data_IF_675311492315
#
_entry.id   IF_675311492315
#
_cell.length_a   1.000
_cell.length_b   1.000
_cell.length_c   1.000
_cell.angle_alpha   90.00
_cell.angle_beta   90.00
_cell.angle_gamma   90.00
#
_symmetry.space_group_name_H-M   'P 1'
#
loop_
_entity.id
_entity.type
_entity.pdbx_description
1 polymer ?
#
# COMPACT_ATOMS: atom_id res chain seq x y z
N UNK A 1 -0.83 9.47 20.26
CA UNK A 1 0.09 8.26 19.09
C UNK A 1 -1.37 8.12 17.88
N UNK A 2 -1.13 8.09 16.89
CA UNK A 2 -1.92 7.38 15.55
C UNK A 2 -1.43 6.12 14.93
N UNK A 3 -2.33 5.16 14.85
CA UNK A 3 -2.09 3.83 14.57
C UNK A 3 -2.58 4.19 12.98
N UNK A 4 -2.33 3.96 11.93
CA UNK A 4 -2.09 3.88 10.28
C UNK A 4 -1.85 2.07 10.23
N UNK A 5 -3.31 1.42 9.21
CA UNK A 5 -3.08 -0.07 8.49
C UNK A 5 -3.12 0.01 7.13
N UNK A 6 -2.33 -0.99 6.41
CA UNK A 6 -2.67 -0.97 5.06
C UNK A 6 -2.71 -2.02 4.99
N UNK A 7 -3.36 -2.66 4.14
CA UNK A 7 -4.06 -4.07 3.84
C UNK A 7 -4.44 -4.28 2.07
N UNK A 8 -3.79 -4.89 1.29
CA UNK A 8 -4.37 -5.46 -0.10
C UNK A 8 -5.21 -6.91 0.47
N UNK A 9 -6.76 -6.58 0.21
CA UNK A 9 -7.29 -7.52 0.08
C UNK A 9 -7.93 -8.65 -0.87
N UNK A 10 -7.19 -8.42 -1.90
CA UNK A 10 -7.58 -9.50 -2.92
C UNK A 10 -9.20 -9.67 -2.99
N UNK A 11 -9.75 -9.01 -2.89
CA UNK A 11 -11.23 -9.14 -3.50
C UNK A 11 -11.64 -8.53 -1.68
N UNK A 12 -12.92 -7.55 -1.93
CA UNK A 12 -13.00 -7.25 -0.26
C UNK A 12 -14.08 -7.84 0.32
N UNK A 13 -14.93 -8.67 -0.73
CA UNK A 13 -16.19 -9.41 -0.74
C UNK A 13 -15.76 -10.90 -0.20
N UNK A 14 -14.50 -11.38 -0.63
CA UNK A 14 -13.65 -12.75 -0.37
C UNK A 14 -13.33 -12.77 1.17
N UNK A 15 -12.98 -11.04 1.69
CA UNK A 15 -12.00 -11.26 2.50
C UNK A 15 -12.76 -10.47 3.76
N UNK A 16 -13.85 -10.02 3.25
CA UNK A 16 -15.07 -9.75 4.58
C UNK A 16 -15.93 -11.27 5.24
N UNK A 17 -15.50 -12.56 4.18
CA UNK A 17 -16.02 -13.34 4.75
C UNK A 17 -14.79 -14.45 5.32
N UNK A 18 -13.57 -13.77 5.31
CA UNK A 18 -12.46 -14.37 6.15
C UNK A 18 -12.09 -13.22 7.26
N UNK A 19 -13.12 -13.06 7.91
CA UNK A 19 -12.58 -11.83 8.73
C UNK A 19 -12.08 -10.77 8.94
N UNK A 20 -12.35 -9.81 7.89
CA UNK A 20 -11.98 -8.49 7.67
C UNK A 20 -12.26 -7.42 8.73
N UNK A 21 -13.81 -7.61 9.03
CA UNK A 21 -14.49 -6.78 10.00
C UNK A 21 -13.66 -6.91 11.45
N UNK A 22 -13.61 -8.13 12.24
CA UNK A 22 -13.42 -8.75 13.21
C UNK A 22 -12.05 -8.19 13.37
N UNK A 23 -11.16 -8.13 12.53
CA UNK A 23 -9.52 -7.55 12.16
C UNK A 23 -9.81 -6.02 12.45
N UNK A 24 -10.62 -5.28 11.83
CA UNK A 24 -10.47 -4.22 11.28
C UNK A 24 -11.12 -3.26 13.27
N UNK A 25 -11.91 -4.12 13.59
CA UNK A 25 -12.28 -3.56 15.18
C UNK A 25 -10.95 -3.77 16.22
N UNK A 26 -10.33 -4.94 16.10
CA UNK A 26 -9.25 -5.22 17.37
C UNK A 26 -8.40 -4.69 17.06
N UNK A 27 -8.15 -3.77 15.63
CA UNK A 27 -6.89 -2.87 15.02
C UNK A 27 -7.27 -1.17 15.93
N UNK A 28 -8.56 -1.27 15.89
CA UNK A 28 -8.73 -0.03 16.19
C UNK A 28 -7.93 1.15 15.51
N UNK A 29 -7.59 1.07 14.54
CA UNK A 29 -6.83 2.02 13.49
C UNK A 29 -7.87 3.11 14.10
N UNK A 30 -6.19 4.24 13.45
CA UNK A 30 -7.09 5.64 13.53
C UNK A 30 -7.53 6.13 11.70
N UNK A 31 -6.64 5.23 10.64
CA UNK A 31 -6.94 5.17 9.46
C UNK A 31 -6.38 3.89 9.07
N UNK A 32 -7.02 3.21 8.34
CA UNK A 32 -7.35 1.96 7.16
C UNK A 32 -7.30 1.88 6.23
N UNK A 33 -6.67 1.35 5.30
CA UNK A 33 -6.61 1.69 4.41
C UNK A 33 -6.55 0.25 3.28
N UNK A 34 -7.19 0.47 2.31
CA UNK A 34 -7.43 -1.10 1.75
C UNK A 34 -7.04 -1.00 0.13
N UNK A 35 -6.28 -1.93 -0.58
CA UNK A 35 -5.98 -2.28 -1.95
C UNK A 35 -6.72 -3.10 -2.37
N UNK A 36 -6.51 -3.05 -3.61
CA UNK A 36 -7.60 -4.12 -4.63
C UNK A 36 -8.72 -4.76 -3.96
N UNK A 37 -9.56 -4.23 -3.97
CA UNK A 37 -10.90 -3.97 -3.59
C UNK A 37 -11.75 -4.74 -4.71
N UNK A 38 -11.30 -4.64 -5.90
CA UNK A 38 -12.37 -5.74 -7.19
C UNK A 38 -13.88 -5.17 -6.73
N UNK A 39 -14.33 -4.30 -6.38
CA UNK A 39 -15.55 -3.69 -6.01
C UNK A 39 -15.79 -2.46 -7.58
N UNK A 40 -17.30 -2.34 -7.81
CA UNK A 40 -17.63 -1.20 -8.19
C UNK A 40 -18.79 -0.56 -7.49
N UNK A 41 -18.78 0.75 -7.80
CA UNK A 41 -19.78 1.09 -6.71
C UNK A 41 -21.39 0.20 -6.66
N UNK A 42 -21.53 0.56 -5.21
CA UNK A 42 -23.00 -0.11 -5.27
C UNK A 42 -23.02 -1.65 -4.91
N UNK A 43 -21.90 -2.39 -4.95
CA UNK A 43 -21.82 -4.04 -4.69
C UNK A 43 -21.75 -4.39 -3.39
N UNK A 44 -21.16 -3.42 -2.59
CA UNK A 44 -21.07 -3.59 -1.09
C UNK A 44 -21.71 -2.61 -0.50
N UNK A 45 -22.85 -2.45 0.92
CA UNK A 45 -22.39 -1.61 1.60
C UNK A 45 -22.36 -2.24 3.00
N UNK A 46 -21.26 -1.48 3.58
CA UNK A 46 -20.33 -1.46 4.55
C UNK A 46 -20.69 -0.04 5.15
N UNK A 47 -21.38 -1.00 6.90
CA UNK A 47 -21.06 -0.11 7.86
C UNK A 47 -20.29 -0.67 9.00
N UNK A 48 -19.96 0.72 8.91
CA UNK A 48 -18.61 0.95 9.73
C UNK A 48 -18.67 2.26 10.79
N UNK A 49 -19.61 2.33 11.92
CA UNK A 49 -19.57 2.82 12.95
C UNK A 49 -18.52 3.32 13.49
N UNK A 50 -18.19 4.98 13.60
CA UNK A 50 -16.77 5.30 14.04
C UNK A 50 -15.79 5.72 12.95
N UNK A 51 -16.58 5.14 11.53
CA UNK A 51 -15.68 5.50 10.60
C UNK A 51 -15.83 6.11 9.09
N UNK A 52 -15.23 7.50 8.74
CA UNK A 52 -15.94 8.13 7.41
C UNK A 52 -14.98 6.87 6.26
N UNK A 53 -15.68 6.71 4.82
CA UNK A 53 -15.57 5.53 3.72
C UNK A 53 -15.45 6.66 2.90
N UNK A 54 -14.14 6.13 2.18
CA UNK A 54 -13.64 7.33 1.18
C UNK A 54 -13.19 5.79 -0.23
N UNK A 55 -14.31 5.78 -0.94
CA UNK A 55 -13.92 4.60 -2.27
C UNK A 55 -13.33 5.02 -3.33
N UNK A 56 -12.66 4.36 -4.52
CA UNK A 56 -12.00 5.07 -5.91
C UNK A 56 -12.07 3.50 -6.56
N UNK A 57 -13.04 3.43 -7.28
CA UNK A 57 -13.13 2.07 -8.21
C UNK A 57 -12.40 2.34 -9.51
N UNK A 58 -12.30 1.03 -9.69
CA UNK A 58 -11.85 1.15 -11.71
C UNK A 58 -12.75 0.96 -12.28
N UNK A 59 -12.92 1.38 -13.09
CA UNK A 59 -13.73 1.40 -14.03
C UNK A 59 -13.83 -0.13 -14.94
N UNK A 60 -12.77 -1.02 -15.02
CA UNK A 60 -12.93 -2.28 -15.21
C UNK A 60 -13.50 -2.88 -14.23
N UNK A 61 -14.61 -4.12 -14.32
CA UNK A 61 -15.05 -4.76 -13.46
C UNK A 61 -13.88 -5.77 -12.59
N UNK A 62 -14.92 -5.81 -11.56
CA UNK A 62 -13.53 -7.09 -10.88
C UNK A 62 -11.99 -6.64 -10.57
N UNK A 63 -11.58 -5.38 -10.69
CA UNK A 63 -10.35 -5.46 -10.69
C UNK A 63 -9.88 -3.95 -9.77
N UNK A 64 -8.20 -4.43 -9.56
CA UNK A 64 -8.00 -2.90 -8.82
C UNK A 64 -8.79 -2.01 -7.58
N UNK A 65 -8.97 -1.08 -7.73
CA UNK A 65 -9.57 -0.28 -6.35
C UNK A 65 -9.25 0.16 -5.49
N UNK A 66 -8.93 1.29 -4.41
CA UNK A 66 -8.97 1.46 -3.15
C UNK A 66 -10.08 2.32 -2.48
N UNK A 67 -10.02 1.68 -0.94
CA UNK A 67 -10.58 2.60 0.09
C UNK A 67 -9.69 3.11 1.22
N UNK A 68 -10.25 3.72 1.99
CA UNK A 68 -9.63 4.27 2.97
C UNK A 68 -10.84 4.20 4.02
N UNK A 69 -10.23 4.24 5.35
CA UNK A 69 -11.42 4.36 6.50
C UNK A 69 -10.48 5.34 7.48
N UNK A 70 -11.40 6.45 7.76
CA UNK A 70 -10.56 7.16 8.58
C UNK A 70 -11.57 7.68 10.00
N UNK A 71 -11.18 7.78 11.60
CA UNK A 71 -11.92 8.33 12.69
C UNK A 71 -12.12 9.97 12.51
N UNK A 72 -11.11 9.97 12.33
CA UNK A 72 -11.35 11.83 12.05
C UNK A 72 -11.58 11.86 10.56
N UNK A 73 -13.10 13.38 10.15
CA UNK A 73 -13.07 13.39 9.19
C UNK A 73 -11.83 14.29 8.26
N UNK A 74 -11.61 13.83 7.28
CA UNK A 74 -10.66 14.99 6.71
C UNK A 74 -10.87 16.14 6.31
N UNK A 75 -9.53 17.39 6.07
CA UNK A 75 -10.13 18.45 6.02
C UNK A 75 -10.33 18.18 3.93
N UNK A 76 -9.82 17.63 3.04
CA UNK A 76 -10.66 17.17 1.88
C UNK A 76 -10.06 15.21 1.17
N UNK A 77 -10.86 15.03 0.59
CA UNK A 77 -10.45 14.08 -0.10
C UNK A 77 -10.34 13.85 -1.78
N UNK A 78 -9.17 13.95 -2.48
CA UNK A 78 -8.81 13.34 -3.50
C UNK A 78 -8.75 12.33 -3.90
N UNK A 79 -8.63 11.81 -5.66
CA UNK A 79 -8.89 10.34 -5.82
C UNK A 79 -8.16 11.06 -7.28
N UNK A 80 -7.14 9.74 -7.50
CA UNK A 80 -6.17 9.43 -8.50
C UNK A 80 -4.82 10.53 -8.20
N UNK A 81 -4.24 10.70 -9.30
CA UNK A 81 -3.04 11.73 -9.68
C UNK A 81 -3.18 12.92 -10.11
N UNK A 82 -4.63 13.15 -10.52
CA UNK A 82 -4.65 14.26 -11.53
C UNK A 82 -4.38 14.27 -12.97
N UNK A 83 -4.34 12.93 -13.61
CA UNK A 83 -3.91 12.46 -14.64
C UNK A 83 -4.80 11.78 -15.29
N UNK A 84 -5.11 12.09 -16.42
CA UNK A 84 -6.59 11.19 -17.03
C UNK A 84 -5.72 9.65 -17.43
N UNK A 85 -4.72 9.38 -18.01
CA UNK A 85 -4.30 7.89 -18.40
C UNK A 85 -3.87 7.12 -16.96
N UNK A 86 -3.93 7.32 -15.72
CA UNK A 86 -2.99 6.94 -14.70
C UNK A 86 -4.70 6.67 -13.58
N UNK A 87 -5.73 7.26 -14.24
CA UNK A 87 -6.83 7.24 -13.25
C UNK A 87 -7.90 6.77 -13.17
N UNK A 88 -8.25 5.57 -13.97
CA UNK A 88 -9.09 5.04 -14.57
C UNK A 88 -8.94 3.75 -13.57
N UNK A 89 -8.23 3.35 -13.44
CA UNK A 89 -7.42 2.12 -11.95
C UNK A 89 -8.36 1.55 -10.74
N UNK A 90 -8.47 3.26 -10.47
CA UNK A 90 -8.92 3.37 -9.14
C UNK A 90 -7.92 3.08 -8.21
N UNK A 91 -6.71 3.80 -8.09
CA UNK A 91 -5.38 3.27 -7.54
C UNK A 91 -5.31 4.06 -6.38
N UNK A 92 -5.53 5.49 -6.07
CA UNK A 92 -5.22 6.30 -5.56
C UNK A 92 -5.98 7.08 -4.22
N UNK A 93 -5.95 7.46 -3.50
CA UNK A 93 -6.66 8.02 -2.51
C UNK A 93 -6.09 8.99 -1.62
N UNK A 94 -5.86 9.82 -1.64
CA UNK A 94 -5.07 11.46 -1.00
C UNK A 94 -6.34 11.68 0.26
N UNK A 95 -5.81 11.74 1.57
CA UNK A 95 -6.40 12.31 2.23
C UNK A 95 -5.69 13.36 2.78
N UNK A 96 -6.66 14.85 2.99
CA UNK A 96 -5.40 16.05 3.86
C UNK A 96 -5.69 15.83 5.05
N UNK A 97 -5.12 15.63 6.46
CA UNK A 97 -5.39 15.91 7.49
C UNK A 97 -4.83 17.76 7.83
N UNK A 98 -4.74 18.22 9.25
CA UNK A 98 -4.20 19.14 9.50
C UNK A 98 -2.64 19.38 9.16
N UNK A 99 -1.97 18.02 9.21
CA UNK A 99 -0.65 17.76 10.18
C UNK A 99 0.03 17.40 8.80
N UNK A 100 -0.52 16.43 8.07
CA UNK A 100 0.01 15.62 6.99
C UNK A 100 -1.07 15.46 5.85
N UNK A 101 -0.76 14.45 4.76
CA UNK A 101 -1.43 13.82 3.61
C UNK A 101 -1.33 12.50 4.13
N UNK A 102 -2.22 12.21 3.94
CA UNK A 102 -2.15 10.64 4.20
C UNK A 102 -2.45 9.86 2.79
N UNK A 103 -1.80 8.90 2.01
CA UNK A 103 -1.94 8.47 0.57
C UNK A 103 -2.32 7.30 0.19
N UNK A 104 -2.79 6.63 -0.17
CA UNK A 104 -2.89 5.18 -0.66
C UNK A 104 -2.70 4.93 -1.72
N UNK A 105 -2.06 3.97 -1.72
CA UNK A 105 -1.63 3.42 -3.35
C UNK A 105 -1.73 2.44 -3.48
N UNK A 106 -2.53 1.88 -4.53
CA UNK A 106 -1.82 0.55 -5.09
C UNK A 106 -1.37 0.76 -6.68
N UNK A 107 0.03 0.09 -6.86
CA UNK A 107 0.60 0.63 -8.01
C UNK A 107 0.42 -0.66 -9.05
N UNK A 108 0.40 -0.01 -10.28
CA UNK A 108 0.16 -1.10 -11.54
C UNK A 108 1.25 -2.27 -11.19
N UNK A 109 0.93 -3.65 -11.30
CA UNK A 109 1.83 -4.63 -11.45
C UNK A 109 2.15 -4.59 -12.68
N UNK A 110 3.38 -4.84 -12.87
CA UNK A 110 4.04 -4.58 -14.58
C UNK A 110 3.85 -6.30 -15.11
N UNK A 111 3.31 -6.93 -14.54
CA UNK A 111 2.89 -8.43 -15.17
C UNK A 111 3.67 -9.82 -15.31
N UNK A 112 3.33 -10.31 -15.91
CA UNK A 112 4.35 -11.86 -16.37
C UNK A 112 5.15 -11.47 -17.79
N UNK A 113 6.49 -11.47 -17.51
CA UNK A 113 6.93 -11.18 -18.36
C UNK A 113 7.35 -9.86 -18.92
N UNK A 114 7.18 -8.68 -17.90
CA UNK A 114 7.42 -7.64 -17.49
C UNK A 114 6.46 -6.78 -18.82
N UNK A 115 4.95 -7.26 -19.11
CA UNK A 115 4.37 -6.90 -20.27
C UNK A 115 3.43 -5.57 -20.13
N UNK A 116 3.50 -4.57 -18.96
CA UNK A 116 3.13 -3.53 -18.31
C UNK A 116 4.58 -2.83 -18.05
N UNK A 117 5.50 -3.20 -17.82
CA UNK A 117 6.24 -2.16 -17.60
C UNK A 117 6.83 -0.63 -17.90
N UNK A 118 6.73 -0.88 -18.81
CA UNK A 118 7.06 0.59 -19.60
C UNK A 118 5.71 1.80 -19.43
N UNK A 119 4.67 1.13 -18.74
CA UNK A 119 3.74 2.10 -18.35
C UNK A 119 4.06 2.24 -16.86
N UNK A 120 4.15 1.16 -16.26
CA UNK A 120 4.89 1.44 -15.15
C UNK A 120 5.73 2.27 -14.78
N UNK A 121 6.70 2.32 -15.63
CA UNK A 121 8.02 3.48 -15.57
C UNK A 121 7.45 4.68 -15.35
N UNK A 122 6.63 4.74 -16.17
CA UNK A 122 5.73 6.32 -16.31
C UNK A 122 4.78 6.65 -15.25
N UNK A 123 4.43 5.60 -14.67
CA UNK A 123 3.33 6.08 -13.51
C UNK A 123 4.14 5.66 -12.36
N UNK A 124 5.34 5.23 -12.02
CA UNK A 124 5.88 5.69 -10.80
C UNK A 124 6.88 7.35 -10.75
N UNK A 125 7.04 7.89 -12.21
CA UNK A 125 7.55 8.55 -12.57
C UNK A 125 6.24 10.03 -11.97
N UNK A 126 5.27 9.84 -12.24
CA UNK A 126 4.12 10.67 -11.89
C UNK A 126 3.72 10.45 -10.59
N UNK A 127 3.59 9.39 -9.78
CA UNK A 127 3.49 9.25 -8.45
C UNK A 127 4.31 10.34 -7.65
N UNK A 128 5.89 9.50 -8.02
CA UNK A 128 6.61 10.68 -7.14
C UNK A 128 6.71 12.00 -7.44
N UNK A 129 6.25 12.74 -8.52
CA UNK A 129 5.79 13.84 -8.75
C UNK A 129 4.88 14.45 -8.21
N UNK A 130 3.47 13.56 -8.08
CA UNK A 130 2.36 13.97 -7.35
C UNK A 130 2.60 13.99 -6.01
N UNK A 131 3.55 13.22 -5.17
CA UNK A 131 3.91 13.14 -3.56
C UNK A 131 4.35 14.29 -3.82
N UNK A 132 5.82 14.77 -4.29
CA UNK A 132 6.54 16.03 -4.21
C UNK A 132 5.72 17.37 -4.08
N UNK A 133 4.71 17.11 -5.11
CA UNK A 133 3.60 18.62 -5.10
C UNK A 133 2.75 18.65 -3.66
N UNK A 134 2.42 17.29 -3.07
CA UNK A 134 1.65 17.76 -1.82
C UNK A 134 3.06 17.89 -0.63
N UNK A 135 3.91 17.76 -0.92
CA UNK A 135 4.63 17.50 0.40
C UNK A 135 5.39 19.48 0.51
N UNK A 136 5.04 20.29 -0.94
CA UNK A 136 5.23 21.39 -1.10
C UNK A 136 4.07 22.11 0.37
N UNK A 137 2.97 21.20 0.69
CA UNK A 137 2.17 21.79 1.72
C UNK A 137 2.17 21.63 2.77
N UNK A 138 2.26 20.27 2.90
CA UNK A 138 2.32 19.67 4.01
C UNK A 138 3.53 18.13 4.44
N UNK A 139 3.44 17.80 5.13
CA UNK A 139 4.49 16.09 4.73
C UNK A 139 3.41 15.39 4.44
N UNK A 140 4.15 14.43 3.68
CA UNK A 140 3.05 13.19 3.22
C UNK A 140 2.97 12.02 3.94
N UNK A 141 2.15 10.82 4.44
CA UNK A 141 2.32 9.59 4.78
C UNK A 141 2.14 8.80 3.08
N UNK A 142 2.23 8.14 2.84
CA UNK A 142 1.75 7.15 1.62
C UNK A 142 2.18 5.72 2.16
N UNK A 143 0.79 4.87 2.18
CA UNK A 143 1.18 3.02 1.89
C UNK A 143 0.40 2.53 1.13
N UNK A 144 0.86 1.09 0.90
CA UNK A 144 -0.38 0.48 0.14
C UNK A 144 0.47 -0.74 -0.10
N UNK A 145 -0.11 -1.46 -1.54
CA UNK A 145 0.67 -2.13 -2.37
C UNK A 145 1.67 -1.66 -2.87
N UNK A 146 2.84 -1.32 -3.31
CA UNK A 146 3.40 -1.08 -4.31
C UNK A 146 4.34 -2.03 -5.07
N UNK A 147 4.07 -3.29 -5.48
CA UNK A 147 4.72 -4.29 -6.01
C UNK A 147 5.60 -4.24 -6.47
N UNK A 148 6.75 -3.97 -5.43
CA UNK A 148 7.87 -3.98 -5.20
C UNK A 148 8.72 -4.37 -4.15
N UNK A 149 9.31 -5.79 -4.25
CA UNK A 149 10.31 -6.04 -2.94
C UNK A 149 11.63 -5.04 -3.73
N UNK A 150 12.14 -4.12 -2.33
CA UNK A 150 13.28 -3.03 -2.91
C UNK A 150 14.79 -3.32 -3.05
N UNK A 151 15.19 -4.91 -1.96
CA UNK A 151 16.38 -4.97 -1.85
C UNK A 151 16.13 -6.65 -1.71
N UNK A 152 17.29 -7.14 -1.50
CA UNK A 152 17.94 -8.63 -1.66
C UNK A 152 17.01 -9.11 -0.40
N UNK A 153 17.22 -8.86 0.79
CA UNK A 153 16.41 -9.03 1.71
C UNK A 153 14.83 -9.26 2.13
N UNK A 154 14.18 -7.97 1.23
CA UNK A 154 12.62 -8.24 0.81
C UNK A 154 12.23 -9.37 0.16
N UNK A 155 12.96 -10.34 -0.04
CA UNK A 155 11.96 -11.67 -0.47
C UNK A 155 12.85 -12.88 -0.36
N UNK A 156 12.24 -13.60 -0.34
CA UNK A 156 13.02 -15.41 0.10
C UNK A 156 14.10 -15.52 -0.93
N UNK A 157 13.82 -15.61 -2.33
CA UNK A 157 14.68 -15.75 -3.54
C UNK A 157 14.66 -14.96 -4.26
N UNK A 158 15.44 -14.03 -3.97
CA UNK A 158 16.15 -12.48 -4.94
C UNK A 158 16.67 -13.10 -6.66
N UNK A 159 17.56 -13.74 -6.19
CA UNK A 159 18.46 -14.52 -7.44
C UNK A 159 17.39 -14.70 -8.72
N UNK A 160 16.86 -15.52 -8.26
CA UNK A 160 15.50 -16.32 -9.16
C UNK A 160 14.61 -15.54 -9.88
N UNK A 161 14.09 -14.20 -9.13
CA UNK A 161 13.11 -13.36 -9.49
C UNK A 161 14.03 -11.91 -9.62
N UNK A 162 15.25 -11.85 -10.41
CA UNK A 162 15.52 -10.79 -10.85
C UNK A 162 15.13 -10.16 -12.32
N UNK A 163 14.37 -10.90 -13.25
CA UNK A 163 13.42 -10.45 -14.12
C UNK A 163 12.15 -10.54 -14.22
N UNK A 164 11.61 -10.91 -13.00
CA UNK A 164 10.35 -10.88 -12.92
C UNK A 164 9.60 -9.58 -12.32
N UNK A 165 8.51 -9.53 -12.43
CA UNK A 165 7.82 -8.46 -11.59
C UNK A 165 7.37 -8.44 -10.24
N UNK A 166 7.63 -7.38 -10.22
CA UNK A 166 8.35 -6.45 -8.56
C UNK A 166 9.56 -7.05 -8.11
N UNK A 167 10.49 -7.67 -8.64
CA UNK A 167 12.01 -7.46 -8.41
C UNK A 167 12.57 -7.22 -9.84
N UNK A 168 12.58 -6.57 -10.65
CA UNK A 168 12.90 -6.43 -11.93
C UNK A 168 13.91 -4.65 -11.28
N UNK A 169 15.29 -5.10 -11.93
CA UNK A 169 16.22 -4.21 -11.59
C UNK A 169 15.56 -2.38 -11.77
N UNK A 170 14.31 -2.23 -13.20
CA UNK A 170 14.00 -1.13 -13.13
C UNK A 170 12.83 -0.65 -11.76
N UNK A 171 12.28 -1.36 -11.29
CA UNK A 171 11.20 -1.20 -10.29
C UNK A 171 12.09 -1.37 -8.91
N UNK A 172 13.04 -2.03 -8.96
CA UNK A 172 13.60 -1.56 -7.42
C UNK A 172 14.45 0.00 -7.51
N UNK A 173 14.64 0.12 -8.90
CA UNK A 173 15.44 1.78 -9.19
C UNK A 173 14.77 3.19 -8.98
N UNK A 174 13.15 2.82 -9.48
CA UNK A 174 12.20 3.85 -9.07
C UNK A 174 11.89 3.79 -7.59
N UNK A 175 11.91 2.47 -7.02
CA UNK A 175 11.64 2.65 -5.67
C UNK A 175 12.84 3.06 -5.12
N UNK A 176 13.82 3.10 -4.96
CA UNK A 176 15.23 3.73 -5.18
C UNK A 176 15.23 5.21 -4.93
N UNK A 177 14.61 5.79 -6.07
CA UNK A 177 14.18 7.39 -6.80
C UNK A 177 13.13 7.69 -5.79
N UNK A 178 12.29 7.64 -5.18
CA UNK A 178 11.28 7.71 -4.51
C UNK A 178 11.42 7.62 -3.14
N UNK A 179 12.46 7.20 -3.03
CA UNK A 179 12.88 7.10 -1.05
C UNK A 179 14.00 8.43 -0.94
N UNK A 180 15.05 8.23 -1.94
CA UNK A 180 15.86 9.15 -2.54
C UNK A 180 15.23 11.01 -2.45
N UNK A 181 13.89 11.14 -2.82
CA UNK A 181 13.38 12.33 -3.12
C UNK A 181 13.16 12.64 -1.67
N UNK A 182 13.27 11.87 -0.65
CA UNK A 182 12.89 12.95 0.83
C UNK A 182 12.48 12.07 1.40
N UNK A 183 12.09 10.68 1.26
CA UNK A 183 11.07 9.77 1.69
C UNK A 183 11.48 8.50 2.48
N UNK A 184 10.72 7.89 3.64
CA UNK A 184 11.76 6.95 4.35
C UNK A 184 10.75 5.76 4.42
N UNK A 185 11.60 4.79 4.35
CA UNK A 185 10.83 3.20 4.65
C UNK A 185 10.91 2.44 5.98
N UNK A 186 9.47 2.92 6.72
CA UNK A 186 9.58 3.09 8.21
C UNK A 186 9.46 2.00 8.72
N UNK A 187 9.50 0.47 8.01
CA UNK A 187 9.77 -0.93 8.61
C UNK A 187 11.38 -0.87 8.20
N UNK A 188 11.54 -0.86 7.48
CA UNK A 188 13.31 -1.45 7.16
C UNK A 188 13.91 -0.02 8.34
N UNK A 189 13.92 1.67 9.04
CA UNK A 189 14.06 2.65 9.31
C UNK A 189 14.24 1.77 10.94
N UNK A 190 13.27 1.01 11.22
CA UNK A 190 13.38 0.45 12.76
C UNK A 190 13.68 -0.90 12.42
N UNK A 191 14.11 -1.57 11.41
CA UNK A 191 14.44 -2.95 11.35
C UNK A 191 15.16 -2.91 10.10
N UNK A 192 16.54 -2.63 10.00
CA UNK A 192 16.94 -2.38 8.97
C UNK A 192 17.53 -3.58 8.41
N UNK A 193 18.07 -4.52 9.31
CA UNK A 193 18.85 -6.23 9.36
C UNK A 193 17.50 -7.31 9.30
N UNK A 194 16.50 -6.92 9.67
CA UNK A 194 15.73 -8.04 9.84
C UNK A 194 14.96 -8.89 8.87
N UNK A 195 15.78 -10.16 8.36
CA UNK A 195 15.19 -10.70 7.66
C UNK A 195 14.10 -11.64 7.67
N UNK A 196 13.54 -12.43 6.94
CA UNK A 196 12.21 -13.24 6.61
C UNK A 196 11.01 -12.48 7.03
N UNK A 197 11.24 -10.86 7.22
CA UNK A 197 9.49 -10.52 7.48
C UNK A 197 9.00 -10.27 6.01
N UNK A 198 7.93 -10.48 5.56
CA UNK A 198 7.13 -10.17 4.29
C UNK A 198 5.81 -10.39 4.65
N UNK A 199 5.50 -9.56 3.53
CA UNK A 199 3.98 -9.04 3.48
C UNK A 199 2.92 -9.99 2.55
N UNK A 200 3.63 -10.61 1.50
CA UNK A 200 2.75 -11.29 0.63
C UNK A 200 3.55 -12.72 0.04
N UNK A 201 2.60 -13.46 0.28
CA UNK A 201 3.00 -14.75 -0.39
C UNK A 201 2.02 -15.32 -1.54
N UNK A 202 2.40 -15.81 -2.63
CA UNK A 202 1.74 -16.76 -3.56
C UNK A 202 1.07 -17.66 -3.07
N UNK A 203 -0.28 -18.27 -3.77
CA UNK A 203 -1.13 -18.97 -3.44
C UNK A 203 -0.32 -20.44 -3.41
N UNK A 204 0.55 -20.35 -4.74
CA UNK A 204 1.07 -21.59 -5.28
C UNK A 204 2.03 -21.89 -4.24
N UNK A 205 2.44 -23.30 -4.21
CA UNK A 205 3.52 -23.91 -3.71
C UNK A 205 3.50 -24.21 -2.21
N UNK A 206 2.83 -23.73 -1.90
CA UNK A 206 2.82 -23.36 -0.23
C UNK A 206 3.54 -22.74 0.33
N UNK A 207 3.70 -21.60 -0.24
CA UNK A 207 4.20 -20.09 -0.13
C UNK A 207 4.29 -19.62 1.04
N UNK A 208 3.41 -19.65 1.68
CA UNK A 208 3.45 -19.40 3.05
C UNK A 208 3.57 -20.05 3.88
N UNK A 209 3.29 -20.85 3.74
CA UNK A 209 3.93 -22.08 5.04
C UNK A 209 4.87 -21.89 4.89
N UNK A 210 6.10 -22.41 3.93
CA UNK A 210 7.26 -22.07 3.84
C UNK A 210 8.11 -20.63 4.08
N UNK A 211 7.04 -19.85 4.03
CA UNK A 211 7.55 -18.09 4.03
C UNK A 211 8.45 -17.94 3.22
N UNK A 212 8.52 -18.44 1.48
CA UNK A 212 8.60 -17.93 0.69
C UNK A 212 8.12 -16.61 0.47
N UNK A 213 7.99 -15.66 1.03
CA UNK A 213 7.44 -14.53 0.52
C UNK A 213 8.06 -13.35 -0.06
N UNK A 214 7.54 -12.17 -0.12
CA UNK A 214 8.29 -11.29 -0.64
C UNK A 214 7.24 -9.98 0.12
N UNK A 215 8.22 -8.68 0.60
CA UNK A 215 7.90 -7.28 1.79
C UNK A 215 7.52 -6.50 0.21
N UNK A 216 6.14 -6.05 -0.28
CA UNK A 216 5.84 -5.17 -1.00
C UNK A 216 4.86 -4.21 -0.62
N UNK A 217 4.23 -4.64 0.56
CA UNK A 217 3.08 -3.60 1.10
C UNK A 217 4.19 -2.85 1.83
N UNK A 218 3.97 -1.52 1.85
CA UNK A 218 4.80 -0.21 3.11
C UNK A 218 3.95 0.62 3.63
N UNK A 219 4.90 1.13 4.75
CA UNK A 219 4.58 2.80 5.27
C UNK A 219 5.26 3.48 4.72
N UNK A 220 5.96 4.79 4.18
CA UNK A 220 6.39 5.41 4.04
C UNK A 220 6.13 6.87 4.41
N UNK A 221 6.94 7.58 4.68
CA UNK A 221 7.07 9.28 5.54
C UNK A 221 7.94 10.15 4.92
N UNK A 222 7.61 11.94 4.92
CA UNK A 222 8.56 12.54 4.37
C UNK A 222 9.51 12.45 5.47
N UNK A 223 10.43 12.81 5.19
CA UNK A 223 11.94 12.72 6.21
C UNK A 223 11.68 13.33 7.35
N UNK A 224 10.61 14.82 7.24
CA UNK A 224 10.48 16.11 8.63
C UNK A 224 9.25 14.87 9.61
N UNK A 225 8.65 14.00 8.75
CA UNK A 225 7.96 13.31 10.07
C UNK A 225 9.12 11.96 11.08
N UNK A 226 10.30 12.07 10.42
CA UNK A 226 10.93 11.22 11.13
C UNK A 226 10.92 10.95 12.72
N UNK A 227 10.91 12.25 13.53
CA UNK A 227 11.36 12.29 14.73
C UNK A 227 10.03 12.13 15.38
N UNK A 228 8.98 11.60 14.92
CA UNK A 228 7.56 11.58 14.98
C UNK A 228 6.98 9.86 15.16
N UNK A 229 8.19 9.20 14.43
CA UNK A 229 8.11 7.63 14.13
C UNK A 229 8.14 7.04 15.17
N UNK A 230 7.37 5.64 15.32
CA UNK A 230 7.01 5.29 17.06
C UNK A 230 7.38 3.84 16.77
N UNK A 231 6.74 3.19 15.87
CA UNK A 231 7.02 2.15 15.37
C UNK A 231 6.34 1.91 13.59
N UNK A 232 6.95 0.61 13.10
CA UNK A 232 6.24 0.23 11.96
C UNK A 232 6.30 -1.16 12.02
N UNK A 233 5.10 -2.47 11.77
CA UNK A 233 4.83 -3.62 11.93
C UNK A 233 4.42 -4.26 10.60
N UNK A 234 4.80 -5.38 10.64
CA UNK A 234 3.89 -6.15 9.78
C UNK A 234 3.22 -6.94 10.34
N UNK A 235 1.99 -7.66 10.30
CA UNK A 235 0.98 -8.54 10.81
C UNK A 235 0.91 -9.92 10.28
N UNK A 236 2.00 -10.29 9.97
CA UNK A 236 2.14 -11.95 9.01
C UNK A 236 1.20 -13.04 9.28
N UNK A 237 0.74 -12.99 10.36
CA UNK A 237 -0.24 -13.70 11.15
C UNK A 237 -1.79 -13.77 10.83
N UNK A 238 -2.15 -12.85 10.38
CA UNK A 238 -3.50 -12.33 9.86
C UNK A 238 -3.58 -12.72 8.45
N UNK A 239 -4.51 -13.82 8.82
CA UNK A 239 -5.06 -14.08 7.58
C UNK A 239 -6.37 -13.52 6.80
N UNK A 240 -6.49 -14.01 5.30
CA UNK A 240 -8.08 -13.64 4.92
C UNK A 240 -7.29 -12.90 3.00
N UNK A 241 -6.16 -12.68 3.06
CA UNK A 241 -6.08 -11.86 1.71
C UNK A 241 -4.34 -13.20 1.68
N UNK A 242 -3.82 -12.67 0.56
CA UNK A 242 -2.45 -13.56 -0.03
C UNK A 242 -1.27 -12.09 0.75
N UNK A 243 -1.58 -11.05 0.71
CA UNK A 243 -0.99 -10.12 1.59
C UNK A 243 -1.65 -10.40 2.85
N UNK A 244 -1.24 -9.85 3.90
CA UNK A 244 -0.78 -9.43 5.35
C UNK A 244 -1.34 -7.96 5.35
N UNK A 245 -1.82 -7.69 6.83
CA UNK A 245 -1.49 -6.15 6.90
C UNK A 245 0.10 -5.39 7.56
N UNK A 246 0.09 -4.32 7.14
CA UNK A 246 1.34 -3.52 7.72
C UNK A 246 0.70 -2.46 8.45
N UNK A 247 1.51 -2.02 9.14
CA UNK A 247 1.39 -0.93 10.43
C UNK A 247 1.96 0.40 10.65
N UNK A 248 1.82 1.42 10.74
CA UNK A 248 2.76 2.27 11.45
C UNK A 248 1.86 3.09 12.62
N UNK A 249 2.58 3.42 13.62
CA UNK A 249 2.76 4.31 14.63
C UNK A 249 3.50 5.12 14.20
N UNK A 250 2.26 6.56 14.65
CA UNK A 250 3.37 7.97 14.85
C UNK A 250 2.62 8.69 15.59
N UNK A 251 3.13 9.81 16.27
CA UNK A 251 2.81 10.63 17.18
C UNK A 251 1.99 12.09 16.08
#
# INVERSE_FOLDING_TARGET
MKKMISWNVNGFRACLGKGFLEYLKESDADIFCIQESKLQEGQVELELPGYHQYWNYAEKKGYSGTAMFTKEEPVSVTYGLGIEEHDHEGRVITAEFPEYYVVTCYTPNSQDGLKRLDYRMQWEDAFRAYLKALETKKPVIFCGDLNVAHQEIDLKNPKTNRKNAGFSDEERAKFTELLGAGFIDTFRYFYPDQEGIYSWWSYRFSARAKNAGWRIDYFCVSESLKDRLVDAKIHTEVMGSDHCPVELDIQ
#
